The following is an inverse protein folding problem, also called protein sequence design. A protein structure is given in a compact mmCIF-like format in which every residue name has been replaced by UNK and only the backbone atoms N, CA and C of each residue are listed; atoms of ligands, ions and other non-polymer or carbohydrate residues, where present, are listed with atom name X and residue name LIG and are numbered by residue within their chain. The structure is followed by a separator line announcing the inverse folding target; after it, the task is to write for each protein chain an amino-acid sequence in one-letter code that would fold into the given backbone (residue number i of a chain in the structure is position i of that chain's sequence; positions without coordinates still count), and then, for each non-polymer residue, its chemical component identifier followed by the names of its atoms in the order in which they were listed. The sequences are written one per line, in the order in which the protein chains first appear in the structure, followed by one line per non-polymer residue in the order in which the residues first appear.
data_IF_038741238036
#
_entry.id   IF_038741238036
#
_cell.length_a   1.000
_cell.length_b   1.000
_cell.length_c   1.000
_cell.angle_alpha   90.00
_cell.angle_beta   90.00
_cell.angle_gamma   90.00
#
_symmetry.space_group_name_H-M   'P 1'
#
loop_
_entity.id
_entity.type
_entity.pdbx_description
1 polymer ?
#
# COMPACT_ATOMS: atom_id res chain seq x y z
N UNK A 1 5.66 -3.51 8.88
CA UNK A 1 5.79 -4.84 8.20
C UNK A 1 5.90 -6.21 9.00
N UNK A 2 7.12 -6.70 8.95
CA UNK A 2 8.09 -7.45 9.76
C UNK A 2 7.14 -7.87 11.34
N UNK A 3 7.12 -6.90 11.94
CA UNK A 3 6.76 -6.89 13.39
C UNK A 3 5.33 -7.03 13.47
N UNK A 4 4.06 -6.91 12.26
CA UNK A 4 3.28 -7.49 12.58
C UNK A 4 2.83 -8.76 12.18
N UNK A 5 4.01 -9.60 11.80
CA UNK A 5 4.30 -11.10 12.24
C UNK A 5 3.64 -11.66 13.52
N UNK A 6 4.20 -10.96 14.63
CA UNK A 6 3.59 -11.33 15.97
C UNK A 6 2.60 -11.21 16.65
N UNK A 7 2.09 -9.76 15.81
CA UNK A 7 1.36 -8.95 16.45
C UNK A 7 -0.43 -8.83 15.77
N UNK A 8 -0.22 -9.54 14.98
CA UNK A 8 -1.53 -9.95 13.93
C UNK A 8 -2.39 -10.60 14.95
N UNK A 9 -4.30 -10.34 14.96
CA UNK A 9 -5.03 -11.03 16.12
C UNK A 9 -6.02 -11.62 15.12
N UNK A 10 -6.77 -12.06 15.48
CA UNK A 10 -7.85 -12.33 14.67
C UNK A 10 -8.82 -11.24 14.41
N UNK A 11 -8.91 -10.05 15.24
CA UNK A 11 -9.64 -8.93 14.58
C UNK A 11 -9.28 -8.12 13.80
N UNK A 12 -7.69 -8.21 13.81
CA UNK A 12 -7.01 -7.19 12.61
C UNK A 12 -6.67 -7.64 11.51
N UNK A 13 -6.70 -9.22 11.64
CA UNK A 13 -6.50 -10.01 10.65
C UNK A 13 -7.86 -9.97 9.83
N UNK A 14 -9.03 -9.95 10.16
CA UNK A 14 -10.28 -9.79 9.35
C UNK A 14 -9.94 -8.27 9.02
N UNK A 15 -9.88 -7.23 9.49
CA UNK A 15 -9.92 -6.10 9.48
C UNK A 15 -8.69 -5.75 7.70
N UNK A 16 -7.82 -6.20 7.92
CA UNK A 16 -6.83 -6.09 6.49
C UNK A 16 -7.25 -7.53 5.54
N UNK A 17 -8.28 -7.87 5.66
CA UNK A 17 -8.79 -9.03 4.53
C UNK A 17 -10.13 -8.18 3.86
N UNK A 18 -11.18 -7.78 5.20
CA UNK A 18 -11.67 -6.12 4.71
C UNK A 18 -11.08 -5.15 3.55
N UNK A 19 -10.32 -4.84 3.72
CA UNK A 19 -9.59 -3.91 3.27
C UNK A 19 -9.02 -3.97 2.02
N UNK A 20 -8.42 -5.34 1.51
CA UNK A 20 -8.32 -6.09 0.54
C UNK A 20 -9.33 -6.26 -0.60
N UNK A 21 -10.14 -6.63 0.09
CA UNK A 21 -11.81 -6.98 -0.61
C UNK A 21 -12.05 -5.34 -0.92
N UNK A 22 -12.03 -3.82 -0.06
CA UNK A 22 -12.40 -2.87 -1.03
C UNK A 22 -11.26 -2.69 -1.86
N UNK A 23 -10.38 -2.95 -1.78
CA UNK A 23 -8.87 -2.63 -2.49
C UNK A 23 -9.91 -3.12 -4.40
N UNK A 24 -10.15 -4.52 -4.10
CA UNK A 24 -10.90 -5.01 -5.14
C UNK A 24 -11.68 -4.54 -5.46
N UNK A 25 -12.78 -4.51 -4.79
CA UNK A 25 -14.20 -3.79 -5.33
C UNK A 25 -14.01 -2.38 -6.18
N UNK A 26 -12.74 -1.51 -5.51
CA UNK A 26 -12.66 -0.41 -6.20
C UNK A 26 -11.43 0.02 -7.11
N UNK A 27 -11.41 -0.89 -7.83
CA UNK A 27 -10.93 -1.49 -8.99
C UNK A 27 -11.75 -2.07 -10.36
N UNK A 28 -12.82 -3.03 -9.64
CA UNK A 28 -14.09 -3.24 -10.45
C UNK A 28 -14.99 -1.74 -10.77
N UNK A 29 -15.12 -0.73 -10.03
CA UNK A 29 -15.97 0.75 -10.21
C UNK A 29 -14.73 1.10 -10.91
N UNK A 30 -13.30 1.40 -11.05
CA UNK A 30 -12.79 2.03 -11.95
C UNK A 30 -12.39 3.44 -10.82
N UNK A 31 -12.71 3.52 -9.49
CA UNK A 31 -12.26 4.45 -8.48
C UNK A 31 -11.18 4.64 -7.94
N UNK A 32 -10.85 5.79 -8.90
CA UNK A 32 -9.41 5.99 -8.21
C UNK A 32 -9.21 6.56 -6.82
N UNK A 33 -10.03 7.19 -6.41
CA UNK A 33 -9.97 7.70 -5.14
C UNK A 33 -10.50 6.72 -4.06
N UNK A 34 -11.30 6.03 -4.11
CA UNK A 34 -11.36 4.61 -3.22
C UNK A 34 -10.01 4.14 -3.12
N UNK A 35 -9.73 3.72 -4.35
CA UNK A 35 -8.82 2.60 -3.97
C UNK A 35 -7.52 3.71 -3.40
N UNK A 36 -6.87 4.92 -4.13
CA UNK A 36 -5.95 5.22 -3.23
C UNK A 36 -6.39 5.74 -1.41
N UNK A 37 -7.63 5.53 -1.45
CA UNK A 37 -7.72 5.61 -0.09
C UNK A 37 -7.62 4.21 0.77
N UNK A 38 -8.22 3.23 0.11
CA UNK A 38 -7.95 1.67 0.31
C UNK A 38 -6.40 1.43 0.46
N UNK A 39 -6.07 1.81 -0.12
CA UNK A 39 -4.19 1.40 -0.11
C UNK A 39 -3.51 2.40 0.89
N UNK A 40 -4.18 3.30 1.35
CA UNK A 40 -3.79 4.43 2.67
C UNK A 40 -4.47 3.77 4.13
N UNK A 41 -5.68 2.96 3.75
CA UNK A 41 -5.89 2.42 5.04
C UNK A 41 -5.47 0.44 5.38
N UNK A 42 -5.28 0.44 4.12
CA UNK A 42 -3.71 -1.21 4.30
C UNK A 42 -2.76 -0.51 4.95
N UNK A 43 -1.71 0.28 4.50
CA UNK A 43 -0.23 0.98 5.26
C UNK A 43 -1.09 1.47 6.55
N UNK A 44 -1.94 2.42 7.38
CA UNK A 44 -2.33 2.78 8.33
C UNK A 44 -2.70 1.40 9.00
N UNK A 45 -3.33 0.10 8.63
CA UNK A 45 -3.85 -0.58 9.50
C UNK A 45 -2.71 -2.00 9.84
N UNK A 46 -1.19 -1.64 9.16
CA UNK A 46 -0.38 -2.59 9.37
C UNK A 46 0.70 -1.63 10.16
N UNK A 47 0.75 -0.07 10.21
CA UNK A 47 1.80 0.40 11.52
C UNK A 47 0.65 0.69 12.64
N UNK A 48 -0.82 0.09 13.00
CA UNK A 48 -1.50 0.09 13.83
C UNK A 48 -1.36 -1.15 14.43
N UNK A 49 -1.44 -2.35 13.63
CA UNK A 49 -0.55 -3.90 14.36
C UNK A 49 0.56 -3.38 14.62
N UNK A 50 1.51 -2.93 14.10
CA UNK A 50 2.93 -3.09 14.79
C UNK A 50 2.89 -2.45 15.90
N UNK A 51 2.39 -1.58 16.19
CA UNK A 51 2.17 -0.58 17.62
C UNK A 51 3.11 0.59 17.30
N UNK A 52 2.62 1.05 16.14
CA UNK A 52 3.51 2.53 15.21
C UNK A 52 2.66 3.11 14.53
N UNK A 53 1.85 3.35 15.18
CA UNK A 53 0.41 4.90 15.19
C UNK A 53 0.94 5.81 14.89
N UNK A 54 1.66 6.58 15.57
CA UNK A 54 2.60 7.61 15.73
C UNK A 54 3.42 8.10 14.46
N UNK A 55 4.05 7.15 14.01
CA UNK A 55 4.82 7.10 12.89
C UNK A 55 4.36 7.52 11.69
N UNK A 56 3.16 6.35 11.39
CA UNK A 56 2.02 6.58 10.38
C UNK A 56 1.27 8.31 10.65
N UNK A 57 1.18 8.87 11.81
CA UNK A 57 0.54 10.12 11.76
C UNK A 57 1.37 11.14 11.48
N UNK A 58 2.82 10.96 11.91
CA UNK A 58 4.25 11.54 11.27
C UNK A 58 3.80 11.74 9.77
N UNK A 59 4.16 10.59 9.30
CA UNK A 59 4.36 10.04 8.09
C UNK A 59 3.24 10.94 7.28
N UNK A 60 1.25 10.34 7.52
CA UNK A 60 0.33 11.11 7.04
C UNK A 60 0.36 13.26 7.06
N UNK A 61 0.86 13.53 7.89
CA UNK A 61 0.80 15.03 8.21
C UNK A 61 2.04 15.39 7.19
N UNK A 62 3.75 14.58 6.72
CA UNK A 62 4.34 15.33 6.75
C UNK A 62 4.70 15.19 5.26
N UNK A 63 4.08 13.63 4.37
CA UNK A 63 4.92 13.46 3.69
C UNK A 63 3.89 13.78 2.01
N UNK A 64 3.62 15.03 1.98
CA UNK A 64 2.94 15.19 0.99
C UNK A 64 3.28 15.32 -0.22
N UNK A 65 4.73 14.89 -0.64
CA UNK A 65 5.28 15.21 -1.90
C UNK A 65 4.76 13.34 -2.01
N UNK A 66 5.19 12.22 -1.86
CA UNK A 66 5.24 10.64 -1.58
C UNK A 66 3.32 10.66 -1.71
N UNK A 67 2.38 11.70 -0.75
CA UNK A 67 1.06 11.08 -1.60
C UNK A 67 1.08 11.93 -2.26
N UNK A 68 1.52 12.78 -2.66
CA UNK A 68 1.27 13.33 -4.44
C UNK A 68 1.71 12.11 -5.49
N UNK A 69 2.91 12.09 -5.15
CA UNK A 69 3.18 10.93 -6.07
C UNK A 69 2.79 9.51 -6.56
N UNK A 70 2.40 8.86 -5.08
CA UNK A 70 1.36 7.98 -5.29
C UNK A 70 0.03 8.09 -5.81
N UNK A 71 -0.47 9.42 -5.53
CA UNK A 71 -1.94 9.74 -6.18
C UNK A 71 -1.72 9.69 -8.01
N UNK A 72 -0.71 10.74 -8.35
CA UNK A 72 -0.48 10.69 -9.79
C UNK A 72 -0.47 9.20 -9.94
N UNK A 73 0.31 8.55 -9.65
CA UNK A 73 0.72 6.49 -10.40
C UNK A 73 -0.35 6.37 -10.32
N UNK A 74 -1.36 6.53 -9.17
CA UNK A 74 -2.90 5.51 -9.08
C UNK A 74 -3.55 6.07 -10.68
N UNK A 75 -3.45 7.53 -11.24
CA UNK A 75 -3.91 8.10 -12.24
C UNK A 75 -3.92 7.70 -13.73
N UNK A 76 -2.27 7.28 -13.97
CA UNK A 76 -1.91 6.53 -14.71
C UNK A 76 -2.46 4.94 -15.52
N UNK A 77 -3.31 5.08 -16.69
CA UNK A 77 -3.74 4.00 -17.26
C UNK A 77 -2.71 2.58 -17.64
N UNK A 78 -1.84 2.91 -17.08
CA UNK A 78 -0.34 2.05 -18.24
C UNK A 78 -0.13 1.71 -16.62
N UNK A 79 0.02 1.61 -15.82
CA UNK A 79 0.13 1.23 -14.26
C UNK A 79 -0.68 0.70 -13.30
N UNK A 80 -1.21 -0.55 -13.50
CA UNK A 80 -2.33 -1.42 -13.22
C UNK A 80 -2.41 -1.60 -11.50
N UNK A 81 -3.44 -1.35 -11.21
CA UNK A 81 -3.86 -1.15 -10.16
C UNK A 81 -3.43 -2.72 -9.32
N UNK A 82 -3.55 -3.50 -9.84
CA UNK A 82 -3.93 -4.90 -9.97
C UNK A 82 -2.28 -5.56 -9.20
N UNK A 83 -1.42 -4.85 -9.99
CA UNK A 83 -0.13 -5.02 -9.74
C UNK A 83 0.18 -4.87 -8.00
N UNK A 84 -0.67 -3.66 -7.53
CA UNK A 84 -0.39 -2.90 -5.90
C UNK A 84 -0.89 -4.46 -4.97
N UNK A 85 -2.41 -4.75 -5.52
CA UNK A 85 -3.50 -5.63 -4.52
C UNK A 85 -3.04 -6.50 -5.23
N UNK A 86 -1.85 -7.49 -5.94
CA UNK A 86 -1.37 -8.31 -5.46
C UNK A 86 -0.12 -8.56 -4.77
N UNK A 87 0.76 -7.74 -4.61
CA UNK A 87 1.44 -7.38 -3.93
C UNK A 87 0.84 -7.42 -1.96
N UNK A 88 -0.15 -6.29 -1.87
CA UNK A 88 -0.71 -6.91 -0.86
C UNK A 88 -1.38 -8.23 -0.69
N UNK A 89 -2.10 -8.86 -1.24
CA UNK A 89 -2.49 -9.66 -0.60
C UNK A 89 -1.45 -10.88 -0.52
N UNK A 90 -0.09 -10.76 -1.60
CA UNK A 90 1.03 -11.43 -0.65
C UNK A 90 1.18 -11.12 0.41
N UNK A 91 1.83 -9.86 0.62
CA UNK A 91 2.16 -9.17 2.21
C UNK A 91 0.62 -10.03 2.98
N UNK A 92 -0.45 -9.91 2.58
CA UNK A 92 -1.03 -10.63 3.57
C UNK A 92 -1.29 -11.97 4.12
N UNK A 93 -1.19 -12.94 3.15
CA UNK A 93 -0.85 -14.20 3.07
C UNK A 93 0.60 -14.87 3.83
N UNK A 94 1.72 -13.60 3.54
CA UNK A 94 2.74 -14.39 4.24
C UNK A 94 2.54 -13.62 5.81
N UNK A 95 2.47 -12.45 6.40
CA UNK A 95 1.88 -12.30 7.56
C UNK A 95 1.04 -13.49 8.32
N UNK A 96 -0.36 -13.88 7.61
CA UNK A 96 -0.86 -14.66 8.55
C UNK A 96 -0.19 -16.48 8.42
N UNK A 97 0.87 -16.64 7.56
CA UNK A 97 1.70 -17.62 7.46
C UNK A 97 2.56 -17.49 8.87
N UNK A 98 2.79 -16.47 9.07
CA UNK A 98 4.00 -16.16 10.47
C UNK A 98 5.08 -15.80 9.36
N UNK A 99 5.28 -15.52 8.44
CA UNK A 99 6.89 -15.79 7.55
C UNK A 99 7.42 -14.96 7.93
N UNK A 100 7.82 -14.56 8.73
CA UNK A 100 9.09 -13.04 8.36
C UNK A 100 9.77 -12.65 7.83
N UNK A 101 10.34 -13.82 6.98
CA UNK A 101 11.42 -13.47 5.77
C UNK A 101 10.78 -13.00 4.45
N UNK A 102 9.50 -13.74 4.09
CA UNK A 102 8.64 -13.49 3.17
C UNK A 102 8.12 -12.14 3.38
N UNK A 103 7.54 -12.12 4.32
CA UNK A 103 7.26 -10.01 4.31
C UNK A 103 8.05 -9.74 4.18
N UNK A 104 9.45 -9.54 4.86
CA UNK A 104 10.61 -8.69 4.24
C UNK A 104 10.99 -8.87 2.99
N UNK A 105 10.58 -9.90 2.43
CA UNK A 105 10.95 -9.72 0.86
C UNK A 105 10.04 -9.27 -0.27
N UNK A 106 8.68 -9.71 0.31
CA UNK A 106 7.22 -8.75 -0.39
C UNK A 106 7.79 -7.18 -0.02
N UNK A 107 8.14 -6.86 1.05
CA UNK A 107 7.59 -5.14 1.53
C UNK A 107 8.79 -4.68 0.39
N UNK A 108 10.08 -4.95 0.78
CA UNK A 108 11.42 -4.17 -0.07
C UNK A 108 10.33 -4.17 -1.59
N UNK A 109 9.67 -5.51 -2.28
CA UNK A 109 9.79 -6.07 -3.58
C UNK A 109 8.81 -4.45 -3.71
N UNK A 110 7.52 -4.40 -3.40
CA UNK A 110 6.71 -3.76 -2.61
C UNK A 110 6.66 -2.14 -2.81
N UNK A 111 8.01 -1.87 -2.08
CA UNK A 111 8.88 -0.28 -2.76
C UNK A 111 9.38 -0.01 -3.36
N UNK A 112 10.27 -1.29 -3.77
CA UNK A 112 10.94 -1.23 -5.09
C UNK A 112 9.96 -0.56 -6.09
N UNK A 113 8.78 -1.14 -6.66
CA UNK A 113 7.68 -1.07 -7.26
C UNK A 113 7.80 0.49 -7.75
N UNK A 114 7.43 1.42 -6.90
CA UNK A 114 7.42 3.03 -7.14
C UNK A 114 8.40 3.39 -7.76
N UNK A 115 9.61 2.98 -7.49
CA UNK A 115 10.90 3.14 -7.69
C UNK A 115 10.99 2.75 -9.62
N UNK A 116 10.83 1.72 -9.34
CA UNK A 116 10.05 1.16 -11.40
C UNK A 116 9.77 1.91 -11.68
N UNK A 117 8.33 2.19 -11.23
CA UNK A 117 7.71 3.04 -11.63
C UNK A 117 7.83 4.78 -11.83
N UNK A 118 8.82 5.52 -11.07
CA UNK A 118 9.58 6.86 -11.13
C UNK A 118 9.15 7.57 -12.38
N UNK A 119 10.08 6.93 -13.30
CA UNK A 119 10.19 7.16 -14.49
C UNK A 119 9.07 8.03 -15.51
N UNK A 120 8.08 6.72 -15.06
CA UNK A 120 6.69 6.94 -15.94
C UNK A 120 6.06 7.84 -15.24
N UNK A 121 5.85 8.23 -14.03
CA UNK A 121 4.92 9.00 -13.09
C UNK A 121 5.72 10.26 -13.49
N UNK A 122 6.85 10.33 -13.77
CA UNK A 122 7.46 12.17 -14.05
C UNK A 122 7.61 12.43 -15.52
N UNK A 123 7.34 11.62 -16.46
CA UNK A 123 7.34 11.70 -18.06
C UNK A 123 6.00 11.89 -18.11
N UNK A 124 4.89 11.79 -17.01
CA UNK A 124 3.32 11.26 -17.85
C UNK A 124 3.21 12.90 -17.04
N UNK A 125 3.81 13.55 -16.16
CA UNK A 125 3.13 14.64 -15.15
C UNK A 125 4.22 15.70 -14.66
N UNK A 126 5.24 16.09 -16.14
CA UNK A 126 6.52 17.04 -15.46
C UNK A 126 6.21 17.99 -14.65
N UNK A 127 5.04 18.51 -15.26
CA UNK A 127 4.91 20.22 -14.50
C UNK A 127 4.77 20.18 -12.81
N UNK A 128 4.83 18.70 -12.29
CA UNK A 128 4.60 18.10 -11.15
C UNK A 128 6.09 17.98 -10.37
N UNK A 129 6.81 17.66 -11.56
CA UNK A 129 8.15 17.79 -10.61
C UNK A 129 9.27 18.48 -11.16
N UNK A 130 8.92 19.80 -12.40
CA UNK A 130 9.91 20.77 -12.21
C UNK A 130 10.48 21.63 -11.28
#
# INVERSE_FOLDING_TARGET
MVECCTKLTPETQQRLQEILNLQQKTIEKQDARGFFHADNLFHETCFDIAERKEVWNWLDNHNTHLERFRWLRVTISGLPWENITNQHQQLFDALVAKNPEEVRFLTILHLHMMLNEQESVVERYPEYFA
#
